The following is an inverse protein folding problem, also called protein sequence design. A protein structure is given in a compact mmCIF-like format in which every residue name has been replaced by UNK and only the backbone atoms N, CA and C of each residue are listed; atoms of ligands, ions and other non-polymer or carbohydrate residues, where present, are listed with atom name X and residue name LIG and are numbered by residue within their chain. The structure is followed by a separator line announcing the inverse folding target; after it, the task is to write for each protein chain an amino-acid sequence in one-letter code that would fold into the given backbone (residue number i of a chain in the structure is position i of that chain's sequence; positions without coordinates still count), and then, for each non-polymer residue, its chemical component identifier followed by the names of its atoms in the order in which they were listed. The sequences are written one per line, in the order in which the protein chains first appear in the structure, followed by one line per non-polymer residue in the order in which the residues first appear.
data_IF_294018932021
#
_entry.id   IF_294018932021
#
_cell.length_a   1.000
_cell.length_b   1.000
_cell.length_c   1.000
_cell.angle_alpha   90.00
_cell.angle_beta   90.00
_cell.angle_gamma   90.00
#
_symmetry.space_group_name_H-M   'P 1'
#
loop_
_entity.id
_entity.type
_entity.pdbx_description
1 polymer ?
#
# COMPACT_ATOMS: atom_id res chain seq x y z
N UNK A 1 5.97 13.30 3.85
CA UNK A 1 6.11 11.88 4.32
C UNK A 1 5.45 11.77 6.04
N UNK A 2 5.74 12.77 6.57
CA UNK A 2 5.67 12.61 8.49
C UNK A 2 4.59 12.16 8.68
N UNK A 3 3.49 12.36 8.41
CA UNK A 3 2.21 11.86 8.44
C UNK A 3 1.94 10.49 8.53
N UNK A 4 2.02 10.10 7.64
CA UNK A 4 1.70 8.48 7.44
C UNK A 4 2.41 7.84 8.00
N UNK A 5 3.90 8.10 8.69
CA UNK A 5 4.81 7.63 9.80
C UNK A 5 4.23 7.88 11.26
N UNK A 6 3.94 8.66 11.43
CA UNK A 6 3.26 9.21 12.52
C UNK A 6 1.71 8.46 12.46
N UNK A 7 0.91 7.95 11.94
CA UNK A 7 -0.38 7.36 11.64
C UNK A 7 0.00 6.04 12.14
N UNK A 8 1.30 5.24 11.47
CA UNK A 8 1.67 4.03 11.65
C UNK A 8 2.46 3.98 12.88
N UNK A 9 3.19 4.57 13.52
CA UNK A 9 4.42 4.71 14.31
C UNK A 9 2.80 4.44 16.05
N UNK A 10 1.90 5.65 15.57
CA UNK A 10 0.72 5.46 16.91
C UNK A 10 0.01 4.43 16.90
N UNK A 11 -0.29 3.49 16.08
CA UNK A 11 -0.93 2.48 15.57
C UNK A 11 -0.44 1.19 16.19
N UNK A 12 1.08 0.95 15.45
CA UNK A 12 2.10 -0.36 15.59
C UNK A 12 1.23 -0.81 17.07
N UNK A 13 1.52 -1.91 17.50
CA UNK A 13 0.81 -2.80 18.53
C UNK A 13 -0.11 -2.11 19.15
N UNK A 14 -0.73 -1.02 19.13
CA UNK A 14 -2.17 -0.68 19.55
C UNK A 14 -3.06 -0.94 18.66
N UNK A 15 -3.57 -1.07 17.45
CA UNK A 15 -4.81 -1.22 16.37
C UNK A 15 -4.18 -1.70 15.35
N UNK A 16 -5.24 -2.79 14.60
CA UNK A 16 -4.93 -2.54 12.98
C UNK A 16 -4.69 -1.82 12.27
N UNK A 17 -3.96 -1.88 11.08
CA UNK A 17 -4.10 -1.14 9.79
C UNK A 17 -4.37 -2.09 8.65
N UNK A 18 -5.29 -1.53 8.06
CA UNK A 18 -5.49 -2.15 6.64
C UNK A 18 -4.48 -0.88 5.49
N UNK A 19 -4.02 -1.25 5.10
CA UNK A 19 -3.34 -0.57 3.70
C UNK A 19 -3.07 -1.54 2.65
N UNK A 20 -3.74 -0.57 1.20
CA UNK A 20 -3.85 -0.81 -0.26
C UNK A 20 -2.95 -0.46 -0.84
N UNK A 21 -2.09 -0.46 -1.89
CA UNK A 21 -1.10 -0.20 -2.68
C UNK A 21 -1.23 -0.58 -3.92
N UNK A 22 -0.60 0.12 -4.77
CA UNK A 22 -0.66 -0.19 -5.78
C UNK A 22 1.24 -0.59 -6.78
N UNK A 23 1.40 -0.71 -5.40
CA UNK A 23 3.49 -0.42 -5.84
C UNK A 23 4.28 -1.45 -4.98
N UNK A 24 4.90 -2.22 -5.63
CA UNK A 24 5.61 -3.21 -4.49
C UNK A 24 6.07 -2.38 -3.05
N UNK A 25 6.91 -3.30 -2.46
CA UNK A 25 7.38 -2.77 -1.20
C UNK A 25 8.78 -1.73 -1.83
N UNK A 26 9.58 -2.78 -2.79
CA UNK A 26 10.99 -1.97 -3.47
C UNK A 26 10.63 -0.27 -3.65
N UNK A 27 9.90 -0.06 -3.92
CA UNK A 27 9.05 1.21 -4.77
C UNK A 27 8.66 2.17 -3.49
N UNK A 28 8.49 1.73 -2.31
CA UNK A 28 8.11 2.54 -1.67
C UNK A 28 8.57 3.88 -1.18
N UNK A 29 10.28 3.87 -1.40
CA UNK A 29 11.11 4.80 -1.20
C UNK A 29 10.60 6.06 -1.68
N UNK A 30 10.22 5.29 -2.85
CA UNK A 30 9.94 6.60 -4.37
C UNK A 30 8.96 7.83 -3.64
N UNK A 31 7.86 6.95 -3.09
CA UNK A 31 6.15 7.21 -2.53
C UNK A 31 6.56 8.18 -0.80
N UNK A 32 7.70 7.58 -0.25
CA UNK A 32 7.80 8.30 0.85
C UNK A 32 9.03 9.56 0.87
N UNK A 33 8.90 10.79 -0.26
CA UNK A 33 10.18 11.41 -0.69
C UNK A 33 11.49 11.14 -0.73
N UNK A 34 11.71 9.94 -1.20
CA UNK A 34 12.98 9.15 -1.38
C UNK A 34 13.92 8.84 -0.10
N UNK A 35 13.20 9.33 0.96
CA UNK A 35 13.71 8.91 2.24
C UNK A 35 13.25 7.19 2.80
N UNK A 36 14.90 6.81 2.19
CA UNK A 36 15.13 5.11 2.12
C UNK A 36 14.73 4.56 3.75
N UNK A 37 15.45 5.76 4.74
CA UNK A 37 15.74 4.93 6.16
C UNK A 37 14.24 5.27 6.65
N UNK A 38 13.14 6.30 6.28
CA UNK A 38 11.84 6.24 6.64
C UNK A 38 10.98 5.49 6.87
N UNK A 39 11.14 4.93 5.03
CA UNK A 39 10.49 4.01 4.73
C UNK A 39 10.97 2.29 5.04
N UNK A 40 12.25 2.10 5.30
CA UNK A 40 12.68 1.19 5.67
C UNK A 40 11.85 0.59 7.10
N UNK A 41 11.91 1.92 8.10
CA UNK A 41 11.44 1.72 9.98
C UNK A 41 10.18 1.91 9.38
N UNK A 42 9.15 2.87 8.47
CA UNK A 42 7.94 2.42 8.63
C UNK A 42 7.53 0.57 7.89
N UNK A 43 8.30 0.08 6.91
CA UNK A 43 7.63 -1.20 6.69
C UNK A 43 8.39 -2.23 7.52
N UNK A 44 9.01 -1.68 8.20
CA UNK A 44 9.53 -2.59 9.64
C UNK A 44 8.20 -2.63 10.52
N UNK A 45 7.91 -1.11 10.66
CA UNK A 45 6.22 -1.90 11.88
C UNK A 45 5.20 -2.37 11.31
N UNK A 46 5.12 -2.34 10.14
CA UNK A 46 4.13 -2.30 9.13
C UNK A 46 4.08 -4.14 9.00
N UNK A 47 5.31 -4.12 8.59
CA UNK A 47 5.42 -6.01 8.59
C UNK A 47 5.54 -6.91 9.32
N UNK A 48 5.79 -6.54 10.89
CA UNK A 48 6.38 -6.88 12.09
C UNK A 48 5.11 -7.92 12.30
N UNK A 49 3.69 -7.64 11.82
CA UNK A 49 2.49 -8.07 12.20
C UNK A 49 1.18 -8.36 11.03
N UNK A 50 1.86 -8.79 9.68
CA UNK A 50 0.91 -8.14 8.85
C UNK A 50 0.84 -9.70 8.12
N UNK A 51 -0.73 -9.47 7.55
CA UNK A 51 -0.98 -10.56 6.43
C UNK A 51 -0.94 -9.75 5.47
N UNK A 52 -0.13 -10.27 4.21
CA UNK A 52 0.18 -10.01 2.96
C UNK A 52 -0.68 -10.59 1.87
N UNK A 53 -1.61 -9.73 1.59
CA UNK A 53 -2.43 -10.41 0.70
C UNK A 53 -2.15 -9.22 -1.01
N UNK A 54 -1.36 -10.45 -1.94
CA UNK A 54 -1.14 -10.17 -3.51
C UNK A 54 -2.19 -10.31 -4.15
N UNK A 55 -2.84 -9.46 -4.67
CA UNK A 55 -4.08 -9.15 -5.68
C UNK A 55 -3.65 -8.95 -6.95
N UNK A 56 -4.20 -9.76 -7.74
CA UNK A 56 -3.79 -9.60 -9.55
C UNK A 56 -5.04 -10.25 -10.03
N UNK A 57 -4.71 -9.74 -11.66
CA UNK A 57 -5.98 -9.92 -12.52
C UNK A 57 -6.32 -8.70 -13.39
N UNK A 58 -7.25 -8.23 -14.11
CA UNK A 58 -7.80 -7.35 -14.69
C UNK A 58 -8.50 -6.56 -13.21
N UNK A 59 -8.68 -5.35 -13.83
CA UNK A 59 -9.52 -3.99 -13.46
C UNK A 59 -10.81 -4.43 -13.69
N UNK A 60 -11.41 -4.17 -12.17
CA UNK A 60 -12.78 -4.01 -12.17
C UNK A 60 -13.56 -3.22 -13.19
N UNK A 61 -12.69 -1.84 -13.04
CA UNK A 61 -13.60 -1.06 -14.17
C UNK A 61 -13.42 -0.83 -15.22
N UNK A 62 -12.74 -1.85 -15.88
CA UNK A 62 -12.48 -2.00 -17.27
C UNK A 62 -13.41 -3.21 -17.82
N UNK A 63 -13.47 -4.07 -16.65
CA UNK A 63 -14.61 -5.48 -16.88
C UNK A 63 -16.21 -4.65 -16.66
N UNK A 64 -15.95 -3.79 -16.35
CA UNK A 64 -17.62 -3.29 -16.53
C UNK A 64 -18.12 -2.60 -17.58
N UNK A 65 -16.54 -1.64 -17.94
CA UNK A 65 -16.91 -0.86 -19.08
C UNK A 65 -16.85 -2.22 -20.78
N UNK A 66 -16.10 -2.73 -20.43
CA UNK A 66 -15.96 -4.26 -21.27
C UNK A 66 -17.82 -4.39 -21.88
N UNK A 67 -18.16 -4.89 -20.62
CA UNK A 67 -19.70 -5.17 -20.33
C UNK A 67 -20.59 -4.17 -20.67
N UNK A 68 -20.38 -2.97 -20.43
CA UNK A 68 -20.98 -2.11 -21.12
C UNK A 68 -20.96 -1.65 -22.44
N UNK A 69 -20.23 -2.55 -23.56
CA UNK A 69 -20.19 -1.66 -24.93
C UNK A 69 -19.10 -0.85 -24.96
N UNK A 70 -18.47 -0.35 -24.23
CA UNK A 70 -17.43 0.89 -24.07
C UNK A 70 -15.95 0.64 -24.63
N UNK A 71 -15.73 -0.68 -24.80
CA UNK A 71 -14.58 -1.03 -25.45
C UNK A 71 -14.76 -2.10 -26.23
N UNK A 72 -14.55 -2.21 -27.84
CA UNK A 72 -14.80 -2.71 -28.38
C UNK A 72 -12.86 -3.67 -28.71
#
# INVERSE_FOLDING_TARGET
ANLFFNVVAKRYEHSSIIVTSNLPFSQWSTAFAQDQTLTAALLDRLLHYAHIVQISGQSYRLRNKKQQGLFQ
#
